data_IF_313964836492
#
_entry.id   IF_313964836492
#
_cell.length_a   1.000
_cell.length_b   1.000
_cell.length_c   1.000
_cell.angle_alpha   90.00
_cell.angle_beta   90.00
_cell.angle_gamma   90.00
#
_symmetry.space_group_name_H-M   'P 1'
#
loop_
_entity.id
_entity.type
_entity.pdbx_description
1 polymer ?
#
# COMPACT_ATOMS: atom_id res chain seq x y z
N UNK A 1 7.59 -24.92 5.25
CA UNK A 1 6.22 -25.28 5.47
C UNK A 1 5.78 -24.12 5.16
N UNK A 2 3.91 -24.25 4.90
CA UNK A 2 3.15 -22.97 4.52
C UNK A 2 2.25 -22.32 5.71
N UNK A 3 2.07 -21.53 5.76
CA UNK A 3 2.12 -20.70 7.58
C UNK A 3 0.43 -20.01 6.74
N UNK A 4 -0.45 -19.89 7.44
CA UNK A 4 -1.87 -19.45 7.59
C UNK A 4 -2.09 -18.41 7.77
N UNK A 5 -2.32 -17.03 6.90
CA UNK A 5 -2.58 -15.60 7.08
C UNK A 5 -4.03 -15.63 7.03
N UNK A 6 -4.23 -14.38 7.59
CA UNK A 6 -6.16 -13.92 7.59
C UNK A 6 -6.35 -12.51 7.11
N UNK A 7 -7.17 -12.15 6.29
CA UNK A 7 -7.39 -11.13 6.07
C UNK A 7 -8.59 -10.15 6.40
N UNK A 8 -8.60 -9.26 7.20
CA UNK A 8 -9.15 -8.20 7.60
C UNK A 8 -9.90 -7.63 6.99
N UNK A 9 -11.15 -6.86 6.91
CA UNK A 9 -12.67 -7.73 7.75
C UNK A 9 -12.96 -8.50 7.00
N UNK A 10 -12.16 -9.19 5.40
CA UNK A 10 -12.79 -9.53 4.81
C UNK A 10 -13.29 -11.68 5.12
N UNK A 11 -12.40 -12.04 6.40
CA UNK A 11 -12.11 -13.22 6.83
C UNK A 11 -11.94 -14.57 5.48
N UNK A 12 -11.08 -13.67 5.13
CA UNK A 12 -10.11 -14.57 4.05
C UNK A 12 -9.01 -15.28 4.16
N UNK A 13 -8.45 -16.57 4.83
CA UNK A 13 -7.40 -16.76 4.75
C UNK A 13 -6.70 -17.59 3.43
N UNK A 14 -5.45 -17.22 3.63
CA UNK A 14 -4.18 -17.47 2.27
C UNK A 14 -2.99 -18.15 2.76
N UNK A 15 -2.73 -19.00 2.53
CA UNK A 15 -1.35 -19.41 2.39
C UNK A 15 -0.31 -19.22 1.87
N UNK A 16 0.60 -18.68 3.31
CA UNK A 16 2.04 -18.14 2.64
C UNK A 16 3.12 -18.96 2.85
N UNK A 17 4.09 -19.30 2.28
CA UNK A 17 5.52 -20.24 2.55
C UNK A 17 5.98 -19.51 3.35
N UNK A 18 6.72 -19.77 5.02
CA UNK A 18 7.67 -19.67 5.32
C UNK A 18 8.99 -18.81 5.18
N UNK A 19 9.01 -17.54 5.35
CA UNK A 19 9.93 -16.82 5.01
C UNK A 19 9.92 -16.22 3.48
N UNK A 20 8.87 -16.26 2.94
CA UNK A 20 7.73 -15.38 1.94
C UNK A 20 7.26 -14.16 2.75
N UNK A 21 7.36 -13.08 1.26
CA UNK A 21 6.50 -11.83 2.04
C UNK A 21 5.33 -11.81 2.08
N UNK A 22 4.30 -11.01 2.99
CA UNK A 22 2.86 -10.53 3.72
C UNK A 22 2.81 -10.70 1.53
N UNK A 23 3.22 -9.44 1.02
CA UNK A 23 2.44 -8.94 0.02
C UNK A 23 2.06 -9.94 -1.75
N UNK A 24 3.14 -11.44 -1.44
CA UNK A 24 2.40 -12.83 -1.92
C UNK A 24 1.75 -13.26 -1.86
N UNK A 25 1.04 -13.55 -0.80
CA UNK A 25 -0.03 -13.51 -0.04
C UNK A 25 -1.34 -12.82 -0.39
N UNK A 26 -1.13 -11.36 -0.77
CA UNK A 26 -2.03 -10.63 -0.32
C UNK A 26 -2.77 -10.57 -2.04
N UNK A 27 -1.51 -10.60 -2.94
CA UNK A 27 -1.76 -10.28 -4.21
C UNK A 27 -2.41 -11.39 -4.85
N UNK A 28 -2.44 -12.83 -4.36
CA UNK A 28 -3.45 -14.03 -4.59
C UNK A 28 -4.91 -14.12 -4.31
N UNK A 29 -4.96 -12.89 -3.49
CA UNK A 29 -6.40 -12.87 -2.87
C UNK A 29 -6.70 -11.25 -3.64
N UNK A 30 -6.61 -11.02 -4.80
CA UNK A 30 -6.72 -9.69 -5.74
C UNK A 30 -7.50 -8.78 -4.56
N UNK A 31 -6.48 -8.96 -3.62
CA UNK A 31 -7.13 -7.54 -2.61
C UNK A 31 -6.36 -6.01 -3.41
N UNK A 32 -6.71 -4.80 -3.00
CA UNK A 32 -6.30 -3.50 -3.37
C UNK A 32 -4.77 -3.42 -2.29
N UNK A 33 -4.10 -4.35 -2.88
CA UNK A 33 -2.79 -4.17 -2.50
C UNK A 33 -1.52 -3.86 -3.99
N UNK A 34 -1.03 -3.29 -4.01
CA UNK A 34 -0.08 -2.63 -5.04
C UNK A 34 1.24 -2.84 -4.86
N UNK A 35 2.16 -3.22 -5.48
CA UNK A 35 3.55 -2.94 -5.45
C UNK A 35 4.20 -2.20 -6.61
N UNK A 36 3.67 -1.18 -6.38
CA UNK A 36 4.48 0.69 -7.56
C UNK A 36 5.72 0.59 -7.68
N UNK A 37 6.42 0.27 -6.62
CA UNK A 37 7.29 0.13 -6.41
C UNK A 37 8.68 -1.18 -6.58
N UNK A 38 7.85 -2.40 -7.36
CA UNK A 38 8.22 -3.55 -7.71
C UNK A 38 8.97 -4.15 -6.30
N UNK A 39 8.48 -3.95 -5.21
CA UNK A 39 8.71 -4.36 -3.63
C UNK A 39 9.83 -4.05 -3.82
N UNK A 40 10.46 -2.78 -3.82
CA UNK A 40 11.64 -2.13 -3.01
C UNK A 40 11.66 -1.83 -1.57
N UNK A 41 10.80 -1.36 -1.37
CA UNK A 41 9.75 -0.72 -0.41
C UNK A 41 10.60 0.89 -0.03
N UNK A 42 9.82 1.35 -1.19
CA UNK A 42 10.00 2.61 -1.60
C UNK A 42 8.52 3.48 -1.70
N UNK A 43 7.76 2.68 -1.73
CA UNK A 43 6.29 3.13 -1.80
C UNK A 43 5.36 3.01 -0.94
N UNK A 44 4.05 3.49 -0.70
CA UNK A 44 2.90 2.90 0.39
C UNK A 44 2.17 2.00 0.01
N UNK A 45 2.29 1.67 -1.23
CA UNK A 45 1.30 1.16 -1.67
C UNK A 45 0.59 -0.41 -1.74
N UNK A 46 1.85 -0.76 -0.75
CA UNK A 46 1.87 -1.90 0.25
C UNK A 46 1.42 -2.87 1.68
N UNK A 47 1.14 -0.97 2.04
CA UNK A 47 1.01 -0.78 3.59
C UNK A 47 -0.09 -1.54 4.41
N UNK A 48 0.28 -1.99 5.17
CA UNK A 48 -0.87 -2.96 6.12
C UNK A 48 -0.83 -2.43 7.86
N UNK A 49 -1.72 -2.87 8.07
CA UNK A 49 -1.87 -2.89 9.72
C UNK A 49 -2.14 -4.47 9.99
N UNK A 50 -1.04 -4.41 11.19
CA UNK A 50 -1.27 -5.89 11.34
C UNK A 50 -2.14 -5.61 12.98
N UNK A 51 -2.75 -6.58 12.43
CA UNK A 51 -3.84 -6.88 13.94
C UNK A 51 -3.36 -7.88 14.97
N UNK A 52 -2.82 -8.69 14.58
CA UNK A 52 -2.11 -9.72 15.29
C UNK A 52 -1.29 -10.55 14.56
N UNK A 53 -0.59 -10.89 15.46
CA UNK A 53 0.81 -11.95 14.86
C UNK A 53 2.27 -11.33 14.58
N UNK A 54 2.41 -9.62 15.16
CA UNK A 54 3.28 -9.30 14.81
C UNK A 54 4.91 -9.83 15.00
N UNK A 55 4.80 -10.56 16.20
CA UNK A 55 5.99 -11.16 16.48
C UNK A 55 6.22 -12.07 15.43
N UNK A 56 5.32 -12.75 14.65
CA UNK A 56 5.46 -13.96 13.49
C UNK A 56 5.77 -13.38 12.27
N UNK A 57 6.43 -12.18 12.24
CA UNK A 57 6.69 -11.14 11.28
C UNK A 57 8.38 -10.94 11.34
N UNK A 58 9.09 -11.03 10.40
CA UNK A 58 10.60 -10.48 10.11
C UNK A 58 10.44 -8.86 10.78
N UNK A 59 11.82 -8.78 11.90
CA UNK A 59 11.96 -7.36 12.03
C UNK A 59 12.08 -6.34 10.79
N UNK A 60 11.55 -4.36 11.49
CA UNK A 60 12.05 -3.73 10.31
C UNK A 60 12.76 -3.92 10.14
N UNK A 61 13.50 -3.78 8.50
CA UNK A 61 14.33 -3.33 7.56
C UNK A 61 14.29 -2.49 7.68
N UNK A 62 16.09 -1.73 7.57
CA UNK A 62 16.09 0.06 7.06
C UNK A 62 15.31 0.48 6.42
N UNK A 63 14.95 -0.10 5.11
CA UNK A 63 14.09 0.47 3.97
C UNK A 63 12.72 0.55 4.70
N UNK A 64 11.90 -0.63 5.17
CA UNK A 64 10.81 -0.15 5.94
C UNK A 64 10.59 0.75 6.74
N UNK A 65 11.56 1.05 7.56
CA UNK A 65 11.85 2.25 9.08
C UNK A 65 11.24 3.05 7.92
N UNK A 66 12.39 3.73 6.93
CA UNK A 66 12.38 5.15 6.26
C UNK A 66 11.04 5.64 5.39
N UNK A 67 10.42 4.37 5.10
CA UNK A 67 9.37 4.53 4.06
C UNK A 67 8.30 4.84 5.43
N UNK A 68 8.45 4.03 6.62
CA UNK A 68 6.89 3.86 7.11
C UNK A 68 6.91 5.28 7.96
N UNK A 69 8.17 6.38 7.80
CA UNK A 69 8.20 7.67 8.58
C UNK A 69 7.51 8.36 7.81
N UNK A 70 7.62 8.46 6.48
CA UNK A 70 7.13 9.16 5.64
C UNK A 70 5.42 8.99 5.51
N UNK A 71 4.77 7.54 5.59
CA UNK A 71 3.63 7.33 5.31
C UNK A 71 2.94 8.22 6.73
N UNK A 72 1.87 8.96 6.39
CA UNK A 72 0.85 9.96 6.96
C UNK A 72 0.06 9.25 7.68
N UNK A 73 -0.24 7.73 7.38
CA UNK A 73 -1.34 7.28 8.23
C UNK A 73 -0.66 5.84 8.70
N UNK A 74 0.45 6.10 9.02
CA UNK A 74 1.48 4.92 9.89
C UNK A 74 1.09 4.85 11.46
N UNK A 75 0.88 3.56 11.17
CA UNK A 75 0.27 3.45 13.08
C UNK A 75 1.76 2.47 13.66
N UNK A 76 1.84 2.18 15.11
CA UNK A 76 2.69 1.44 15.61
C UNK A 76 2.37 0.03 15.08
N UNK A 77 1.47 -0.41 14.44
CA UNK A 77 1.23 -1.73 13.97
C UNK A 77 1.23 -2.26 12.21
N UNK A 78 1.87 -0.81 12.25
CA UNK A 78 2.09 -0.62 10.42
C UNK A 78 3.41 -1.48 10.05
N UNK A 79 3.02 -1.88 8.93
CA UNK A 79 4.26 -2.98 8.11
C UNK A 79 4.01 -2.32 6.88
N UNK A 80 5.17 -2.60 5.82
CA UNK A 80 4.95 -2.80 4.61
C UNK A 80 4.65 -4.35 3.92
N UNK A 81 4.03 -4.86 3.37
CA UNK A 81 3.49 -5.92 3.25
C UNK A 81 4.55 -6.90 2.20
N UNK A 82 5.51 -5.74 1.60
CA UNK A 82 6.36 -6.45 0.06
C UNK A 82 8.11 -6.91 1.38
N UNK A 83 7.78 -5.72 2.71
CA UNK A 83 9.61 -5.86 3.54
C UNK A 83 8.78 -7.48 4.66
N UNK A 84 7.56 -7.35 4.99
CA UNK A 84 7.36 -8.10 6.06
C UNK A 84 7.89 -9.57 5.77
N UNK A 85 8.50 -10.31 5.77
CA UNK A 85 8.73 -11.72 6.00
C UNK A 85 7.70 -12.95 7.20
N UNK A 86 6.81 -13.74 6.39
CA UNK A 86 6.21 -15.02 7.77
C UNK A 86 7.13 -15.78 8.38
N UNK A 87 7.51 -15.30 9.21
CA UNK A 87 8.63 -16.79 10.19
C UNK A 87 7.74 -17.47 11.04
N UNK A 88 6.15 -16.82 11.74
CA UNK A 88 5.36 -17.54 12.92
C UNK A 88 3.97 -17.70 12.01
N UNK A 89 3.35 -18.44 13.02
CA UNK A 89 2.07 -18.87 12.48
C UNK A 89 0.76 -17.19 12.99
N UNK A 90 -0.23 -17.49 12.40
CA UNK A 90 -1.76 -16.24 13.59
C UNK A 90 -1.13 -15.16 12.92
N UNK A 91 -0.86 -14.67 12.09
CA UNK A 91 -0.49 -13.17 11.26
C UNK A 91 -2.07 -13.05 10.60
N UNK A 92 -2.63 -11.80 11.01
CA UNK A 92 -4.09 -11.31 10.96
C UNK A 92 -3.71 -9.47 10.00
N UNK A 93 -3.90 -9.90 9.11
CA UNK A 93 -3.44 -8.31 8.44
C UNK A 93 -4.79 -7.35 8.29
N UNK A 94 -4.90 -5.94 8.00
CA UNK A 94 -5.90 -5.36 7.76
C UNK A 94 -5.62 -4.24 6.46
N UNK A 95 -5.79 -4.06 5.65
CA UNK A 95 -5.61 -3.11 4.35
C UNK A 95 -6.27 -1.83 4.69
N UNK A 96 -5.26 -0.44 4.26
CA UNK A 96 -6.07 1.36 4.68
C UNK A 96 -6.62 1.08 3.59
N UNK A 97 -8.05 1.65 3.88
CA UNK A 97 -9.06 2.21 3.78
C UNK A 97 -8.64 3.04 1.98
N UNK A 98 -9.10 2.91 0.75
CA UNK A 98 -9.46 4.49 -0.25
C UNK A 98 -8.58 3.38 -1.15
N UNK A 99 -8.39 4.42 -2.23
CA UNK A 99 -7.85 4.34 -3.67
C UNK A 99 -6.28 4.80 -3.65
N UNK A 100 -5.18 4.20 -3.99
CA UNK A 100 -4.27 4.88 -4.83
C UNK A 100 -4.54 5.54 -6.09
N UNK A 101 -4.03 6.66 -6.06
CA UNK A 101 -4.03 7.58 -7.64
C UNK A 101 -3.05 6.44 -8.71
N UNK A 102 -2.45 5.32 -8.06
CA UNK A 102 -1.81 4.71 -9.19
C UNK A 102 -3.17 3.66 -10.20
N UNK A 103 -3.97 3.50 -9.46
CA UNK A 103 -4.68 2.39 -9.58
C UNK A 103 -6.04 3.74 -10.56
N UNK A 104 -5.50 4.49 -10.93
CA UNK A 104 -6.33 5.38 -11.63
C UNK A 104 -5.81 5.29 -13.08
N UNK A 105 -6.57 4.50 -13.65
CA UNK A 105 -6.16 4.45 -15.61
C UNK A 105 -6.52 5.65 -16.18
N UNK A 106 -7.63 6.49 -16.03
CA UNK A 106 -8.41 7.72 -16.81
C UNK A 106 -8.53 8.13 -15.98
N UNK A 107 -8.02 9.73 -15.41
CA UNK A 107 -8.35 10.71 -14.22
C UNK A 107 -9.06 11.89 -14.58
N UNK A 108 -8.81 11.98 -16.53
CA UNK A 108 -9.71 12.98 -16.81
C UNK A 108 -11.59 12.70 -16.63
N UNK A 109 -11.28 11.14 -17.09
CA UNK A 109 -12.93 10.80 -17.03
C UNK A 109 -13.64 10.97 -15.15
N UNK A 110 -12.64 11.45 -14.30
CA UNK A 110 -13.37 11.55 -13.28
C UNK A 110 -13.60 12.85 -13.27
N UNK A 111 -14.14 13.77 -13.62
CA UNK A 111 -14.14 14.92 -14.03
C UNK A 111 -15.66 14.81 -13.81
N UNK A 112 -16.21 16.15 -12.71
CA UNK A 112 -17.34 16.31 -12.35
C UNK A 112 -18.08 15.50 -11.78
N UNK A 113 -17.21 14.11 -11.48
CA UNK A 113 -17.67 12.96 -10.50
C UNK A 113 -17.45 13.53 -8.84
N UNK A 114 -17.87 12.73 -7.72
CA UNK A 114 -17.55 12.37 -7.09
C UNK A 114 -17.03 11.01 -5.78
N UNK A 115 -15.67 11.93 -5.67
CA UNK A 115 -14.69 10.66 -5.57
C UNK A 115 -15.83 9.11 -4.42
N UNK A 116 -15.62 8.13 -4.78
CA UNK A 116 -16.20 6.93 -4.30
C UNK A 116 -15.80 6.86 -2.87
N UNK A 117 -14.38 7.13 -2.75
CA UNK A 117 -13.43 6.60 -1.66
C UNK A 117 -12.45 7.89 -1.64
N UNK A 118 -11.89 8.05 -0.61
CA UNK A 118 -10.32 8.92 -0.28
C UNK A 118 -9.39 8.30 -1.59
N UNK A 119 -8.69 9.28 -2.49
CA UNK A 119 -8.01 9.22 -3.23
C UNK A 119 -6.41 9.36 -2.48
N UNK A 120 -5.07 8.45 -2.38
CA UNK A 120 -4.45 8.41 -1.96
C UNK A 120 -3.05 8.63 -2.65
N UNK A 121 -1.94 8.98 -2.25
CA UNK A 121 -0.97 9.35 -2.33
C UNK A 121 -0.24 7.93 -2.75
N UNK A 122 0.64 7.50 -4.13
CA UNK A 122 1.34 5.89 -3.59
C UNK A 122 2.50 5.90 -2.66
N UNK A 123 3.22 7.28 -2.58
CA UNK A 123 4.50 7.20 -1.68
C UNK A 123 4.03 7.55 -0.50
N UNK A 124 3.54 8.68 -0.28
CA UNK A 124 2.80 9.13 1.53
C UNK A 124 1.69 8.70 1.93
N UNK A 125 0.99 8.15 1.07
CA UNK A 125 -0.33 7.34 1.98
C UNK A 125 -1.10 9.30 1.96
N UNK A 126 -0.95 10.26 1.39
CA UNK A 126 -1.67 11.03 1.63
C UNK A 126 -3.07 11.19 1.11
N UNK A 127 -3.97 11.67 1.82
CA UNK A 127 -5.24 11.93 0.96
C UNK A 127 -5.08 12.83 0.35
N UNK A 128 -5.30 12.92 -1.10
CA UNK A 128 -5.16 13.96 -2.18
C UNK A 128 -7.13 14.17 -2.54
N UNK A 129 -7.48 13.07 -2.44
CA UNK A 129 -9.27 13.72 -2.40
C UNK A 129 -9.61 13.16 -1.40
N UNK A 130 -10.60 13.99 -0.33
CA UNK A 130 -11.90 13.21 0.37
C UNK A 130 -12.71 12.45 -0.28
N UNK A 131 -13.59 11.38 0.25
CA UNK A 131 -14.31 10.39 -0.14
C UNK A 131 -15.86 11.71 -0.09
N UNK A 132 -16.50 11.52 -1.40
CA UNK A 132 -17.54 12.32 -1.80
C UNK A 132 -17.21 13.67 -2.06
N UNK A 133 -16.56 14.03 -2.15
CA UNK A 133 -15.77 15.08 -2.92
C UNK A 133 -15.67 15.72 -4.55
N UNK A 134 -16.49 16.62 -4.87
CA UNK A 134 -16.32 16.83 -6.34
C UNK A 134 -15.18 17.36 -6.93
N UNK A 135 -14.67 16.17 -7.61
CA UNK A 135 -13.30 16.23 -8.36
C UNK A 135 -13.57 17.36 -9.54
N UNK A 136 -12.99 18.44 -9.43
CA UNK A 136 -12.73 19.60 -10.42
C UNK A 136 -11.65 19.63 -11.57
N UNK A 137 -11.81 20.06 -13.20
CA UNK A 137 -10.48 20.29 -13.47
C UNK A 137 -9.46 20.65 -12.76
N UNK A 138 -9.27 21.52 -11.60
CA UNK A 138 -8.46 22.12 -10.75
C UNK A 138 -7.61 20.66 -10.48
N UNK A 139 -8.21 19.89 -9.77
CA UNK A 139 -8.17 19.47 -9.28
C UNK A 139 -7.16 17.65 -9.63
N UNK A 140 -8.08 17.42 -10.99
CA UNK A 140 -7.29 16.96 -11.64
C UNK A 140 -5.98 16.92 -12.16
N UNK A 141 -5.82 18.56 -12.72
CA UNK A 141 -4.46 18.87 -13.04
C UNK A 141 -3.41 18.62 -11.95
N UNK A 142 -3.90 18.51 -10.65
CA UNK A 142 -2.81 18.44 -9.48
C UNK A 142 -2.61 16.89 -9.16
N UNK A 143 -3.66 15.82 -9.63
CA UNK A 143 -3.53 14.74 -9.37
C UNK A 143 -2.40 14.48 -10.65
N UNK A 144 -2.35 14.51 -12.25
CA UNK A 144 -1.57 14.13 -13.20
C UNK A 144 -0.04 14.71 -12.79
N UNK A 145 -0.14 15.87 -12.44
CA UNK A 145 1.18 16.82 -11.91
C UNK A 145 2.30 15.69 -10.73
N UNK A 146 0.95 15.47 -9.90
CA UNK A 146 1.44 14.00 -8.58
C UNK A 146 1.90 12.39 -9.09
N UNK A 147 0.95 12.11 -10.16
CA UNK A 147 1.63 11.35 -10.88
C UNK A 147 3.10 11.33 -11.72
N UNK A 148 2.70 12.47 -11.89
CA UNK A 148 4.50 12.29 -12.93
C UNK A 148 5.23 12.63 -11.79
N UNK A 149 5.29 13.18 -10.91
CA UNK A 149 6.46 13.48 -9.87
C UNK A 149 6.41 11.83 -9.30
N UNK A 150 5.38 11.31 -8.34
CA UNK A 150 5.67 10.14 -8.45
C UNK A 150 6.67 9.10 -9.07
N UNK A 151 6.42 8.96 -10.41
CA UNK A 151 7.27 8.19 -11.53
C UNK A 151 8.94 8.92 -11.61
N UNK A 152 8.80 10.36 -11.41
CA UNK A 152 10.38 10.36 -11.50
C UNK A 152 10.98 10.06 -10.06
N UNK A 153 10.33 10.14 -9.10
CA UNK A 153 10.51 9.21 -7.60
C UNK A 153 11.39 8.16 -7.90
N UNK A 154 10.42 7.28 -8.46
CA UNK A 154 10.48 5.43 -8.68
C UNK A 154 11.81 5.46 -9.80
N UNK A 155 11.88 6.22 -10.58
CA UNK A 155 12.92 6.37 -11.75
C UNK A 155 14.21 6.57 -10.90
N UNK A 156 14.06 7.86 -9.98
CA UNK A 156 15.58 8.09 -9.81
C UNK A 156 16.08 6.90 -8.50
N UNK A 157 15.45 6.19 -7.83
CA UNK A 157 15.57 5.60 -6.89
C UNK A 157 15.99 3.98 -6.91
N UNK A 158 16.03 3.83 -8.88
CA UNK A 158 16.22 2.99 -9.50
C UNK A 158 18.34 2.58 -9.31
N UNK A 159 18.64 3.63 -9.00
CA UNK A 159 19.97 3.63 -9.36
C UNK A 159 20.64 4.01 -8.21
N UNK A 160 20.05 3.73 -6.86
CA UNK A 160 20.47 3.45 -5.71
C UNK A 160 21.02 2.02 -5.31
N UNK A 161 21.09 1.09 -6.20
CA UNK A 161 21.50 0.00 -5.29
C UNK A 161 23.04 -0.52 -5.43
#
# INVERSE_FOLDING_TARGET
MAKIIRLDPLGTETSIKTNDNLLSGLLKNQLNVMQECGGRGMCSTCHIYVKKGMESLSPLNRREKRTLEVITTCKLNSRLACQARVIGEGVVVELPAGMYLSEIEDIEALIGRRAQQNILHPISGKILVEEGKLITRSMISQLENTKGEVSKYLANTSDAI
#
